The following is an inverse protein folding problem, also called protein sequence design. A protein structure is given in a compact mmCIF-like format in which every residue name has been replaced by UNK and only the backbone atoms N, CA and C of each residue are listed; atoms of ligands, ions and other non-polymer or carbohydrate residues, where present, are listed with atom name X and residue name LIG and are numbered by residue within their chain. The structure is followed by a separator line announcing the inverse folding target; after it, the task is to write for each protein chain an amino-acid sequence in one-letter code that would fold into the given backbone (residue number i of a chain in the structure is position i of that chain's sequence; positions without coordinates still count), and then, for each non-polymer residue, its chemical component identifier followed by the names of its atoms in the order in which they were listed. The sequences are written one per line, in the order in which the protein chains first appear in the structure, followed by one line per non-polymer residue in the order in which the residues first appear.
data_IF_796812885594
#
_entry.id   IF_796812885594
#
_cell.length_a   1.000
_cell.length_b   1.000
_cell.length_c   1.000
_cell.angle_alpha   90.00
_cell.angle_beta   90.00
_cell.angle_gamma   90.00
#
_symmetry.space_group_name_H-M   'P 1'
#
loop_
_entity.id
_entity.type
_entity.pdbx_description
1 polymer ?
#
# COMPACT_ATOMS: atom_id res chain seq x y z
N UNK A 1 9.32 -2.94 5.61
CA UNK A 1 9.44 -2.30 4.02
C UNK A 1 7.73 -1.44 3.43
N UNK A 2 8.37 -0.17 3.86
CA UNK A 2 7.46 0.70 3.00
C UNK A 2 7.65 1.34 2.00
N UNK A 3 7.44 1.77 1.00
CA UNK A 3 7.94 2.55 -0.09
C UNK A 3 6.94 3.97 0.14
N UNK A 4 7.53 5.04 -0.25
CA UNK A 4 7.81 6.19 -0.96
C UNK A 4 6.80 6.95 -1.64
N UNK A 5 5.89 7.31 -2.22
CA UNK A 5 5.19 7.79 -3.38
C UNK A 5 4.09 7.54 -3.31
N UNK A 6 3.20 8.44 -4.20
CA UNK A 6 1.56 8.44 -4.69
C UNK A 6 1.53 7.37 -4.80
N UNK A 7 1.92 7.00 -6.11
CA UNK A 7 1.72 5.15 -6.32
C UNK A 7 2.39 4.26 -6.54
N UNK A 8 1.74 3.08 -5.25
CA UNK A 8 2.90 2.33 -5.50
C UNK A 8 2.61 0.64 -6.94
N UNK A 9 3.71 0.82 -7.89
CA UNK A 9 3.76 -0.23 -9.14
C UNK A 9 3.90 -1.44 -8.33
N UNK A 10 3.19 -2.73 -8.24
CA UNK A 10 3.59 -4.11 -8.73
C UNK A 10 3.78 -4.91 -9.64
N UNK A 11 4.94 -5.40 -10.30
CA UNK A 11 4.98 -6.04 -11.68
C UNK A 11 5.50 -7.08 -11.39
N UNK A 12 4.51 -8.26 -11.81
CA UNK A 12 4.92 -9.51 -11.85
C UNK A 12 4.50 -10.11 -10.43
N UNK A 13 3.42 -9.95 -10.17
CA UNK A 13 2.86 -10.41 -8.68
C UNK A 13 3.01 -11.84 -8.76
N UNK A 14 3.17 -12.25 -7.60
CA UNK A 14 2.80 -13.81 -7.26
C UNK A 14 2.45 -14.18 -5.51
N UNK A 15 1.43 -15.27 -5.35
CA UNK A 15 0.55 -15.80 -4.30
C UNK A 15 1.57 -14.92 -3.30
N UNK A 16 2.82 -15.25 -2.68
CA UNK A 16 2.99 -14.63 -1.35
C UNK A 16 3.33 -13.36 -1.35
N UNK A 17 2.81 -12.42 -2.41
CA UNK A 17 2.69 -10.97 -2.00
C UNK A 17 1.40 -10.72 -1.93
N UNK A 18 0.26 -11.43 -1.55
CA UNK A 18 -0.79 -10.86 -1.61
C UNK A 18 -1.11 -11.01 -0.38
N UNK A 19 -2.04 -10.05 0.34
CA UNK A 19 -2.45 -9.53 1.32
C UNK A 19 -2.86 -8.23 1.71
N UNK A 20 -3.23 -7.56 2.74
CA UNK A 20 -3.73 -6.59 2.83
C UNK A 20 -2.30 -5.42 2.98
N UNK A 21 -2.58 -4.44 2.27
CA UNK A 21 -1.77 -3.25 1.70
C UNK A 21 -2.61 -1.81 2.60
N UNK A 22 -1.60 -1.00 3.10
CA UNK A 22 -2.07 -0.01 3.53
C UNK A 22 -1.66 1.17 3.00
N UNK A 23 -2.15 1.66 2.41
CA UNK A 23 -1.38 3.52 2.18
C UNK A 23 -1.83 4.64 2.62
N UNK A 24 -0.98 5.47 3.29
CA UNK A 24 -0.90 6.61 4.44
C UNK A 24 -0.39 7.45 3.30
N UNK A 25 -1.43 9.04 3.45
CA UNK A 25 -0.95 10.23 3.37
C UNK A 25 -0.82 11.39 4.28
N UNK A 26 0.21 11.78 4.61
CA UNK A 26 0.50 12.73 5.64
C UNK A 26 1.58 13.58 5.08
N UNK A 27 0.72 15.13 5.96
CA UNK A 27 1.06 16.50 5.34
C UNK A 27 1.95 17.17 6.91
N UNK A 28 2.77 16.01 8.16
CA UNK A 28 3.36 16.54 8.87
C UNK A 28 2.67 16.50 9.99
N UNK A 29 0.93 16.84 10.25
CA UNK A 29 0.33 17.48 11.39
C UNK A 29 -0.54 16.36 11.23
N UNK A 30 -0.76 15.36 12.43
CA UNK A 30 -1.74 14.37 13.14
C UNK A 30 -3.24 14.82 12.70
N UNK A 31 -4.18 14.17 12.39
CA UNK A 31 -3.92 12.22 12.31
C UNK A 31 -3.55 12.46 10.72
N UNK A 32 -2.66 11.39 10.51
CA UNK A 32 -2.12 10.69 8.46
C UNK A 32 -4.15 10.68 8.32
N UNK A 33 -4.31 10.59 7.26
CA UNK A 33 -5.17 9.66 6.39
C UNK A 33 -5.04 8.71 5.89
N UNK A 34 -5.75 7.15 5.57
CA UNK A 34 -4.99 5.90 5.20
C UNK A 34 -6.13 5.39 4.71
N UNK A 35 -6.15 4.49 3.88
CA UNK A 35 -6.46 3.23 3.15
C UNK A 35 -6.07 1.76 3.30
N UNK A 36 -6.66 0.77 3.38
CA UNK A 36 -6.48 -0.83 3.40
C UNK A 36 -6.77 -0.97 2.03
N UNK A 37 -6.15 -1.79 1.47
CA UNK A 37 -6.58 -2.34 0.21
C UNK A 37 -6.25 -3.66 -0.12
N UNK A 38 -6.89 -4.70 -0.01
CA UNK A 38 -6.91 -6.09 -0.33
C UNK A 38 -6.51 -7.07 -1.95
N UNK A 39 -4.86 -7.51 -2.06
CA UNK A 39 -4.57 -7.57 -3.21
C UNK A 39 -5.04 -9.02 -3.09
N UNK A 40 -5.61 -9.55 -4.45
CA UNK A 40 -5.19 -10.92 -4.72
C UNK A 40 -4.99 -11.25 -6.15
N UNK A 41 -4.64 -12.64 -6.20
CA UNK A 41 -3.80 -13.49 -7.12
C UNK A 41 -4.44 -14.33 -7.56
N UNK A 42 -5.13 -14.36 -8.51
CA UNK A 42 -5.98 -15.45 -9.26
C UNK A 42 -5.46 -16.77 -9.35
#
# INVERSE_FOLDING_TARGET
NSVEGETLVLTKVTRSEMGTYLCIASNGVPPSVSKQMMLHVN
#
